data_IF_973644918178
#
_entry.id   IF_973644918178
#
_cell.length_a   1.000
_cell.length_b   1.000
_cell.length_c   1.000
_cell.angle_alpha   90.00
_cell.angle_beta   90.00
_cell.angle_gamma   90.00
#
_symmetry.space_group_name_H-M   'P 1'
#
loop_
_entity.id
_entity.type
_entity.pdbx_description
1 polymer ?
#
# COMPACT_ATOMS: atom_id res chain seq x y z
N UNK A 1 -83.83 0.96 25.89
CA UNK A 1 -82.47 1.07 26.01
C UNK A 1 -81.82 0.51 25.03
N UNK A 2 -80.89 1.29 24.28
CA UNK A 2 -79.99 1.10 22.98
C UNK A 2 -78.58 0.80 23.09
N UNK A 3 -77.92 -0.41 22.81
CA UNK A 3 -76.82 -0.62 23.47
C UNK A 3 -76.10 -0.35 21.72
N UNK A 4 -74.61 0.43 22.18
CA UNK A 4 -74.35 1.07 20.87
C UNK A 4 -72.90 0.32 20.77
N UNK A 5 -73.10 -0.42 19.43
CA UNK A 5 -71.59 -1.55 19.01
C UNK A 5 -70.55 -0.53 18.97
N UNK A 6 -69.12 -0.40 20.28
CA UNK A 6 -68.10 0.31 19.51
C UNK A 6 -67.56 -0.89 18.23
N UNK A 7 -67.04 0.26 17.19
CA UNK A 7 -66.04 -1.10 16.22
C UNK A 7 -64.50 -0.36 16.64
N UNK A 8 -63.89 -1.00 16.85
CA UNK A 8 -62.48 -1.73 17.72
C UNK A 8 -61.47 -1.97 15.36
N UNK A 9 -60.85 -0.61 15.08
CA UNK A 9 -59.78 -0.97 14.14
C UNK A 9 -58.67 -1.20 14.80
N UNK A 10 -58.64 -1.99 14.06
CA UNK A 10 -57.35 -3.37 14.52
C UNK A 10 -56.16 -2.62 13.34
N UNK A 11 -55.36 -1.58 13.87
CA UNK A 11 -54.48 -0.75 12.74
C UNK A 11 -53.32 -1.79 12.38
N UNK A 12 -53.22 -2.26 11.83
CA UNK A 12 -52.21 -3.21 11.08
C UNK A 12 -50.54 -2.32 11.16
N UNK A 13 -49.91 -2.51 11.91
CA UNK A 13 -48.53 -1.99 11.82
C UNK A 13 -47.77 -2.63 10.43
N UNK A 14 -47.74 -2.18 9.57
CA UNK A 14 -46.31 -2.79 8.50
C UNK A 14 -44.64 -3.00 8.71
N UNK A 15 -44.34 -3.78 9.84
CA UNK A 15 -42.91 -3.70 9.94
C UNK A 15 -41.88 -3.77 8.39
N UNK A 16 -41.62 -2.52 8.27
CA UNK A 16 -40.87 -2.17 6.97
C UNK A 16 -39.28 -3.11 7.74
N UNK A 17 -38.83 -4.25 6.72
CA UNK A 17 -37.74 -5.02 7.55
C UNK A 17 -36.38 -4.34 6.49
N UNK A 18 -36.06 -2.84 6.90
CA UNK A 18 -34.59 -2.49 6.24
C UNK A 18 -33.49 -3.90 5.87
N UNK A 19 -33.94 -4.53 5.37
CA UNK A 19 -32.61 -5.49 4.87
C UNK A 19 -30.94 -4.59 4.93
N UNK A 20 -30.02 -4.78 5.53
CA UNK A 20 -29.00 -4.49 5.81
C UNK A 20 -27.91 -4.58 4.31
N UNK A 21 -28.20 -3.80 3.20
CA UNK A 21 -27.62 -3.65 2.29
C UNK A 21 -26.14 -3.89 2.60
N UNK A 22 -25.33 -5.32 2.34
CA UNK A 22 -23.80 -5.80 2.00
C UNK A 22 -23.23 -4.46 0.94
N UNK A 23 -22.72 -4.21 1.47
CA UNK A 23 -21.76 -3.02 0.73
C UNK A 23 -20.82 -4.10 0.05
N UNK A 24 -20.66 -4.18 -1.09
CA UNK A 24 -19.75 -4.87 -1.80
C UNK A 24 -18.36 -4.11 -1.39
N UNK A 25 -17.34 -5.09 -0.76
CA UNK A 25 -15.97 -4.14 -0.64
C UNK A 25 -15.47 -4.00 -1.97
N UNK A 26 -14.76 -3.10 -2.32
CA UNK A 26 -14.64 -2.50 -3.78
C UNK A 26 -13.14 -3.79 -3.81
N UNK A 27 -12.90 -3.88 -4.57
CA UNK A 27 -11.56 -5.02 -5.46
C UNK A 27 -10.07 -3.93 -5.22
N UNK A 28 -9.36 -4.76 -4.50
CA UNK A 28 -7.96 -4.03 -4.22
C UNK A 28 -7.44 -3.13 -5.43
N UNK A 29 -6.90 -2.44 -5.26
CA UNK A 29 -6.15 -1.18 -6.04
C UNK A 29 -4.53 -2.15 -6.93
N UNK A 30 -4.26 -1.41 -8.11
CA UNK A 30 -2.98 -1.77 -8.30
C UNK A 30 -2.22 -2.06 -7.21
N UNK A 31 -2.06 -1.06 -6.87
CA UNK A 31 -0.88 -0.79 -5.81
C UNK A 31 -1.23 -1.47 -4.38
N UNK A 32 -2.30 -1.57 -4.39
CA UNK A 32 -2.40 -2.55 -2.87
C UNK A 32 -2.19 -3.91 -3.11
N UNK A 33 -2.75 -4.17 -4.64
CA UNK A 33 -2.11 -5.58 -5.03
C UNK A 33 -0.59 -6.09 -4.67
N UNK A 34 0.19 -5.10 -5.62
CA UNK A 34 1.49 -4.99 -5.17
C UNK A 34 2.00 -4.96 -3.89
N UNK A 35 0.92 -3.88 -3.07
CA UNK A 35 2.15 -4.27 -1.49
C UNK A 35 1.68 -5.42 -1.02
N UNK A 36 0.39 -6.12 -1.01
CA UNK A 36 0.56 -7.14 -1.11
C UNK A 36 1.11 -8.68 -1.41
N UNK A 37 1.79 -8.44 -2.26
CA UNK A 37 2.87 -9.39 -3.06
C UNK A 37 3.95 -9.14 -2.41
N UNK A 38 4.77 -7.97 -2.29
CA UNK A 38 5.71 -7.32 -1.29
C UNK A 38 5.96 -8.30 -0.16
N UNK A 39 4.89 -7.89 0.62
CA UNK A 39 4.66 -8.31 2.05
C UNK A 39 4.79 -9.79 2.40
N UNK A 40 4.22 -10.71 1.25
CA UNK A 40 4.33 -11.87 1.21
C UNK A 40 5.78 -12.38 0.92
N UNK A 41 6.83 -11.57 0.28
CA UNK A 41 8.37 -11.57 0.59
C UNK A 41 8.80 -11.62 1.76
N UNK A 42 8.28 -11.50 2.67
CA UNK A 42 8.78 -10.94 3.59
C UNK A 42 10.17 -11.95 4.60
N UNK A 43 10.90 -11.71 4.52
CA UNK A 43 12.00 -12.50 5.07
C UNK A 43 13.20 -12.74 3.78
N UNK A 44 13.02 -13.22 2.45
CA UNK A 44 13.34 -13.06 1.46
C UNK A 44 14.66 -12.21 0.99
N UNK A 45 16.50 -12.97 1.10
CA UNK A 45 17.24 -12.20 1.21
C UNK A 45 17.28 -11.40 -0.11
N UNK A 46 18.09 -10.02 0.37
CA UNK A 46 18.58 -9.22 -0.68
C UNK A 46 19.70 -9.58 -1.10
N UNK A 47 19.38 -9.08 -2.83
CA UNK A 47 20.92 -9.68 -3.74
C UNK A 47 21.10 -8.69 -4.89
N UNK A 48 21.94 -7.71 -4.91
CA UNK A 48 21.77 -7.05 -5.94
C UNK A 48 21.98 -7.75 -7.36
N UNK A 49 21.24 -6.52 -7.93
CA UNK A 49 20.64 -7.23 -9.54
C UNK A 49 19.17 -8.36 -9.59
N UNK A 50 18.93 -8.77 -8.25
CA UNK A 50 17.67 -9.78 -8.33
C UNK A 50 16.43 -9.13 -7.81
N UNK A 51 15.13 -9.92 -8.86
CA UNK A 51 13.91 -9.45 -9.12
C UNK A 51 13.00 -10.52 -9.02
N UNK A 52 13.41 -11.05 -7.90
CA UNK A 52 12.55 -12.42 -7.51
C UNK A 52 12.79 -13.62 -8.31
N UNK A 53 12.17 -14.69 -7.88
CA UNK A 53 11.35 -14.96 -6.64
C UNK A 53 12.17 -15.29 -5.21
N UNK A 54 13.04 -15.44 -5.05
CA UNK A 54 13.73 -15.97 -4.34
C UNK A 54 14.50 -14.84 -3.42
N UNK A 55 14.47 -14.21 -4.62
CA UNK A 55 16.12 -13.06 -3.83
C UNK A 55 15.55 -11.61 -4.45
N UNK A 56 15.51 -10.51 -4.12
CA UNK A 56 15.39 -9.15 -4.42
C UNK A 56 16.68 -7.73 -4.09
N UNK A 57 16.91 -7.02 -5.10
CA UNK A 57 16.96 -6.05 -4.59
C UNK A 57 16.09 -4.78 -4.26
N UNK A 58 15.79 -3.61 -4.55
CA UNK A 58 14.86 -2.87 -3.79
C UNK A 58 13.85 -2.26 -4.76
N UNK A 59 14.80 -2.32 -6.55
CA UNK A 59 13.86 -1.95 -7.35
C UNK A 59 13.52 -3.21 -7.69
N UNK A 60 13.72 -4.25 -7.38
CA UNK A 60 13.24 -5.41 -8.14
C UNK A 60 12.58 -6.22 -7.84
N UNK A 61 12.14 -5.99 -5.81
CA UNK A 61 10.57 -6.35 -5.30
C UNK A 61 10.13 -5.03 -5.49
N UNK A 62 9.65 -4.18 -6.03
CA UNK A 62 8.68 -3.41 -6.78
C UNK A 62 8.57 -3.76 -7.95
N UNK A 63 9.43 -3.79 -9.11
CA UNK A 63 9.46 -4.47 -10.00
C UNK A 63 8.55 -6.27 -10.47
N UNK A 64 8.73 -6.97 -9.43
CA UNK A 64 8.42 -8.31 -9.03
C UNK A 64 6.86 -8.14 -8.44
N UNK A 65 6.83 -7.31 -7.96
CA UNK A 65 5.40 -7.14 -6.92
C UNK A 65 4.33 -6.65 -8.32
N UNK A 66 4.95 -4.97 -8.41
CA UNK A 66 3.92 -4.47 -9.76
C UNK A 66 3.67 -5.90 -10.99
N UNK A 67 4.50 -6.21 -11.60
CA UNK A 67 4.64 -7.36 -12.84
C UNK A 67 3.47 -8.44 -12.25
N UNK A 68 3.78 -9.32 -11.11
CA UNK A 68 2.47 -9.72 -10.41
C UNK A 68 1.00 -9.30 -10.37
N UNK A 69 0.64 -8.18 -10.36
CA UNK A 69 -0.17 -7.72 -9.89
C UNK A 69 -0.79 -7.25 -11.43
N UNK A 70 0.18 -7.28 -12.44
CA UNK A 70 -0.59 -6.37 -13.91
C UNK A 70 -0.14 -5.54 -14.63
N UNK A 71 1.12 -5.03 -13.77
CA UNK A 71 1.83 -3.70 -14.12
C UNK A 71 3.32 -3.77 -14.33
N UNK A 72 4.07 -3.85 -15.66
CA UNK A 72 5.78 -4.05 -15.93
C UNK A 72 5.94 -2.60 -15.15
N UNK A 73 7.22 -2.12 -14.67
CA UNK A 73 7.72 -1.17 -13.90
C UNK A 73 9.09 -1.31 -14.76
N UNK A 74 9.73 0.00 -15.03
CA UNK A 74 10.90 0.19 -14.97
C UNK A 74 11.89 -0.85 -14.13
N UNK A 75 13.16 -0.71 -14.67
CA UNK A 75 14.13 -2.06 -13.47
C UNK A 75 14.39 -1.25 -12.62
N UNK A 76 15.19 -0.20 -12.28
CA UNK A 76 16.11 0.97 -11.35
C UNK A 76 14.84 1.46 -10.98
N UNK A 77 15.54 1.90 -9.48
CA UNK A 77 14.89 2.64 -8.72
C UNK A 77 14.66 4.29 -9.36
N UNK A 78 15.64 4.84 -9.53
CA UNK A 78 15.28 6.24 -10.66
C UNK A 78 14.53 6.04 -11.70
N UNK A 79 14.17 5.26 -12.64
CA UNK A 79 13.68 5.16 -13.63
C UNK A 79 12.00 4.89 -12.99
N UNK A 80 11.80 4.26 -12.46
CA UNK A 80 10.71 3.73 -11.45
C UNK A 80 9.96 5.46 -10.94
N UNK A 81 10.95 6.22 -10.20
CA UNK A 81 10.79 7.30 -9.94
C UNK A 81 10.64 8.37 -11.14
N UNK A 82 11.40 8.63 -12.16
CA UNK A 82 11.08 9.19 -13.30
C UNK A 82 9.52 8.82 -13.84
N UNK A 83 9.54 7.24 -13.92
CA UNK A 83 8.30 6.92 -14.59
C UNK A 83 6.75 7.36 -13.77
N UNK A 84 6.75 7.33 -12.75
CA UNK A 84 5.96 7.43 -11.70
C UNK A 84 4.91 8.74 -11.93
N UNK A 85 3.75 8.77 -11.70
CA UNK A 85 2.61 10.35 -11.26
C UNK A 85 3.76 10.59 -9.46
N UNK A 86 3.93 11.92 -9.34
CA UNK A 86 4.66 12.18 -8.86
C UNK A 86 3.54 12.69 -7.26
N UNK A 87 3.68 12.15 -5.84
CA UNK A 87 2.90 12.48 -5.61
C UNK A 87 3.26 13.51 -4.25
N UNK A 88 2.67 14.09 -3.82
CA UNK A 88 3.06 15.42 -2.61
C UNK A 88 3.13 14.47 -1.13
N UNK A 89 4.09 14.37 -0.32
CA UNK A 89 3.97 13.51 1.01
C UNK A 89 2.65 13.48 1.80
N UNK A 90 1.83 14.85 1.21
CA UNK A 90 0.79 14.93 2.22
C UNK A 90 -0.45 14.14 1.67
N UNK A 91 -0.24 13.52 -0.03
CA UNK A 91 -1.06 12.97 -0.36
C UNK A 91 -1.14 11.46 -0.71
N UNK A 92 0.16 11.29 -0.42
CA UNK A 92 0.63 9.31 -0.33
C UNK A 92 -0.23 8.73 0.10
N UNK A 93 -1.01 7.87 -0.38
CA UNK A 93 -1.49 6.55 0.18
C UNK A 93 -0.53 5.34 0.24
N UNK A 94 -1.47 4.32 0.56
CA UNK A 94 -1.31 3.13 0.97
C UNK A 94 -0.56 2.36 -0.47
N UNK A 95 0.46 1.60 -0.85
CA UNK A 95 0.67 1.43 -2.01
C UNK A 95 1.26 2.26 -3.17
N UNK A 96 1.94 3.37 -2.53
CA UNK A 96 2.40 4.28 -3.32
C UNK A 96 3.56 4.11 -3.06
N UNK A 97 4.21 3.79 -4.56
CA UNK A 97 6.30 4.07 -3.93
C UNK A 97 6.73 5.11 -3.26
N UNK A 98 8.00 4.66 -2.75
CA UNK A 98 8.75 5.79 -1.12
C UNK A 98 10.24 5.88 -2.24
N UNK A 99 10.70 6.57 -2.53
CA UNK A 99 11.70 6.65 -3.51
C UNK A 99 12.80 7.45 -2.48
N UNK A 100 13.87 6.81 -1.88
CA UNK A 100 14.74 7.38 -1.13
C UNK A 100 16.26 8.06 -2.20
N UNK A 101 16.24 9.27 -2.04
CA UNK A 101 17.57 10.05 -2.63
C UNK A 101 18.31 11.48 -1.79
N UNK A 102 18.75 11.64 -2.63
CA UNK A 102 19.74 13.40 -2.10
C UNK A 102 19.13 14.03 -2.76
N UNK A 103 18.32 13.55 -3.68
CA UNK A 103 17.90 14.68 -4.35
C UNK A 103 16.71 13.45 -5.54
N UNK A 104 15.85 14.41 -6.32
CA UNK A 104 15.19 13.81 -7.32
C UNK A 104 15.80 13.16 -8.35
N UNK A 105 17.00 13.52 -8.73
CA UNK A 105 17.83 13.22 -10.14
C UNK A 105 19.18 11.96 -9.44
N UNK A 106 18.70 12.01 -8.16
CA UNK A 106 19.44 10.93 -7.25
C UNK A 106 18.83 9.64 -6.63
N UNK A 107 17.77 9.36 -7.32
CA UNK A 107 17.07 8.12 -6.24
C UNK A 107 18.15 7.00 -6.63
N UNK A 108 18.30 6.20 -5.69
CA UNK A 108 19.12 4.97 -5.05
C UNK A 108 18.69 4.39 -4.31
N UNK A 109 16.95 4.17 -3.65
CA UNK A 109 16.59 3.25 -2.82
C UNK A 109 15.01 3.44 -3.30
N UNK A 110 14.16 1.92 -3.31
CA UNK A 110 12.63 2.58 -3.23
C UNK A 110 12.12 1.36 -2.59
N UNK A 111 10.95 1.46 -1.75
CA UNK A 111 10.05 0.13 -1.41
C UNK A 111 8.75 1.03 -1.43
N UNK A 112 7.40 -0.01 -0.95
CA UNK A 112 6.11 0.30 -1.14
C UNK A 112 5.47 0.88 0.80
N UNK A 113 5.04 1.88 0.37
CA UNK A 113 4.32 2.51 1.29
C UNK A 113 3.34 1.47 1.79
N UNK A 114 3.69 1.47 3.24
CA UNK A 114 2.89 0.65 3.89
C UNK A 114 1.55 1.21 5.06
N UNK A 115 1.37 2.52 5.03
CA UNK A 115 0.65 3.32 6.03
C UNK A 115 1.54 4.29 6.68
N UNK A 116 0.95 4.93 7.65
CA UNK A 116 1.76 5.45 9.14
C UNK A 116 1.14 4.97 10.30
N UNK A 117 1.50 4.88 11.24
CA UNK A 117 1.50 4.18 12.51
C UNK A 117 2.15 4.34 13.61
N UNK A 118 2.33 4.80 14.94
CA UNK A 118 3.32 5.19 16.13
C UNK A 118 4.41 6.10 15.45
N UNK A 119 3.33 6.97 14.75
CA UNK A 119 4.33 8.52 14.66
C UNK A 119 4.96 8.31 13.28
N UNK A 120 4.99 6.93 12.56
CA UNK A 120 5.75 6.86 11.09
C UNK A 120 5.39 6.52 10.27
N UNK A 121 5.79 7.20 9.15
CA UNK A 121 5.42 6.17 8.05
C UNK A 121 6.42 4.94 7.87
N UNK A 122 5.78 3.68 7.28
CA UNK A 122 6.44 2.90 7.05
C UNK A 122 6.14 2.25 5.48
N UNK A 123 7.07 1.37 5.49
CA UNK A 123 7.47 0.47 3.89
C UNK A 123 7.70 -0.52 3.45
N UNK A 124 7.48 -1.61 3.10
CA UNK A 124 7.75 -2.93 2.40
C UNK A 124 8.80 -2.36 1.71
N UNK A 125 10.31 -3.06 1.59
CA UNK A 125 11.26 -2.75 0.66
C UNK A 125 12.80 -3.74 1.04
N UNK A 126 13.36 -4.14 0.18
CA UNK A 126 14.67 -4.83 0.41
C UNK A 126 15.81 -4.37 0.63
N UNK A 127 15.54 -4.41 1.89
CA UNK A 127 17.06 -2.99 2.77
C UNK A 127 17.84 -4.28 2.67
N UNK A 128 18.99 -2.72 2.22
CA UNK A 128 20.59 -2.84 2.33
C UNK A 128 21.18 -3.09 3.40
N UNK A 129 20.64 -2.10 4.11
CA UNK A 129 21.09 -1.68 5.68
C UNK A 129 21.12 -2.41 6.39
N UNK A 130 21.42 -1.89 7.98
CA UNK A 130 21.76 -2.77 9.19
C UNK A 130 20.27 -3.07 9.92
N UNK A 131 19.08 -2.25 9.47
CA UNK A 131 17.90 -2.53 9.88
C UNK A 131 17.02 -3.72 9.95
N UNK A 132 17.09 -4.51 10.98
CA UNK A 132 16.62 -6.06 10.93
C UNK A 132 17.00 -6.98 9.90
N UNK A 133 18.64 -6.38 9.37
CA UNK A 133 19.06 -7.30 8.03
C UNK A 133 19.31 -7.49 6.93
N UNK A 134 19.82 -7.72 5.73
CA UNK A 134 19.77 -7.14 4.39
C UNK A 134 18.95 -8.39 3.91
N UNK A 135 17.28 -7.98 3.92
CA UNK A 135 16.12 -8.94 3.62
C UNK A 135 14.83 -7.87 3.27
N UNK A 136 14.06 -8.99 2.68
CA UNK A 136 12.76 -7.96 2.59
C UNK A 136 12.29 -7.88 4.21
N UNK A 137 11.69 -6.65 4.16
CA UNK A 137 11.30 -6.26 5.59
C UNK A 137 10.40 -4.83 5.75
N UNK A 138 9.75 -4.95 6.69
CA UNK A 138 9.18 -3.95 6.73
C UNK A 138 9.49 -2.91 7.85
N UNK A 139 10.10 -1.56 7.31
CA UNK A 139 10.86 -0.89 7.83
C UNK A 139 9.96 0.74 8.02
N UNK A 140 10.41 1.63 9.09
CA UNK A 140 10.26 2.93 9.28
C UNK A 140 10.99 3.82 7.69
N UNK A 141 10.35 4.26 7.21
CA UNK A 141 10.94 5.21 5.99
C UNK A 141 12.22 6.29 7.13
N UNK A 142 11.99 6.24 8.14
CA UNK A 142 12.89 7.71 8.56
C UNK A 142 14.15 7.08 9.02
N UNK A 143 14.51 5.43 8.84
CA UNK A 143 15.17 4.68 8.79
C UNK A 143 16.53 5.18 7.10
N UNK A 144 16.01 5.40 6.26
CA UNK A 144 16.67 5.91 5.34
C UNK A 144 16.98 7.11 5.08
N UNK A 145 16.17 8.39 5.53
CA UNK A 145 16.37 9.07 5.51
C UNK A 145 16.49 10.40 6.92
N UNK A 146 17.69 9.30 7.72
CA UNK A 146 18.59 9.88 8.75
C UNK A 146 19.57 11.12 7.81
N UNK A 147 19.65 11.85 8.18
CA UNK A 147 20.85 12.68 7.63
C UNK A 147 20.42 13.72 6.48
N UNK A 148 20.75 13.66 5.75
CA UNK A 148 20.44 14.15 4.22
C UNK A 148 19.27 13.68 3.12
N UNK A 149 19.21 12.26 3.14
CA UNK A 149 18.40 11.90 2.19
C UNK A 149 17.10 11.89 2.08
N UNK A 150 16.45 12.27 1.15
CA UNK A 150 14.39 12.57 1.08
C UNK A 150 13.86 11.57 1.21
N UNK A 151 13.12 11.54 1.51
CA UNK A 151 11.55 10.34 0.93
C UNK A 151 10.66 11.12 -0.12
N UNK A 152 10.62 10.19 -1.31
CA UNK A 152 9.63 11.42 -2.35
C UNK A 152 8.87 10.06 -2.42
N UNK A 153 7.61 10.53 -3.10
CA UNK A 153 6.06 9.30 -3.29
C UNK A 153 5.97 9.52 -4.92
N UNK A 154 6.00 8.45 -5.52
CA UNK A 154 4.86 8.55 -6.57
C UNK A 154 3.85 6.97 -6.76
N UNK A 155 3.29 7.16 -7.90
CA UNK A 155 2.30 6.45 -8.16
C UNK A 155 2.15 5.59 -9.27
N UNK A 156 1.90 4.49 -9.80
CA UNK A 156 1.10 3.76 -10.95
C UNK A 156 -0.43 3.10 -11.40
#
# INVERSE_FOLDING_TARGET
MKIRAGIVTAGALAAVLISPATQAEAAPSLSQRALSVAAAQKGDPYKWGAEGPDRFDCSGLTYYSYRKSGKTLPRTAQAQYNKSKHVAPSARRVGDLVFIGKSSGGIYHVGIYAGWRDGKGWMWNANTGSYRGRKVVLAPVSEYTAGSPRAYYGRF
#
